data_IF_641999589961
#
_entry.id   IF_641999589961
#
_cell.length_a   1.000
_cell.length_b   1.000
_cell.length_c   1.000
_cell.angle_alpha   90.00
_cell.angle_beta   90.00
_cell.angle_gamma   90.00
#
_symmetry.space_group_name_H-M   'P 1'
#
loop_
_entity.id
_entity.type
_entity.pdbx_description
1 polymer ?
#
# COMPACT_ATOMS: atom_id res chain seq x y z
N UNK A 1 -5.60 -5.25 2.63
CA UNK A 1 -5.80 -6.12 1.11
C UNK A 1 -4.91 -7.06 1.47
N UNK A 2 -4.74 -8.45 0.92
CA UNK A 2 -3.61 -9.53 0.72
C UNK A 2 -3.06 -9.36 -0.87
N UNK A 3 -2.17 -9.45 -0.90
CA UNK A 3 -1.15 -9.48 -2.19
C UNK A 3 -0.04 -11.13 -2.53
N UNK A 4 -0.46 -11.70 -3.47
CA UNK A 4 0.09 -13.05 -3.49
C UNK A 4 1.37 -12.96 -4.59
N UNK A 5 2.55 -13.20 -3.92
CA UNK A 5 3.51 -12.95 -5.06
C UNK A 5 3.66 -14.47 -5.42
N UNK A 6 3.38 -14.47 -7.07
CA UNK A 6 2.82 -15.88 -7.68
C UNK A 6 4.45 -15.80 -8.45
N UNK A 7 5.21 -15.31 -8.56
CA UNK A 7 6.54 -14.85 -8.80
C UNK A 7 7.77 -16.44 -8.79
N UNK A 8 8.64 -16.93 -9.14
CA UNK A 8 9.56 -17.26 -9.14
C UNK A 8 10.70 -16.73 -7.99
N UNK A 9 10.65 -15.36 -7.42
CA UNK A 9 11.54 -14.87 -6.64
C UNK A 9 10.72 -14.22 -6.22
N UNK A 10 11.73 -13.50 -4.65
CA UNK A 10 10.89 -12.44 -3.90
C UNK A 10 11.14 -11.11 -4.35
N UNK A 11 9.74 -10.58 -3.77
CA UNK A 11 9.47 -9.36 -4.30
C UNK A 11 9.43 -8.41 -3.13
N UNK A 12 10.01 -7.03 -3.04
CA UNK A 12 10.19 -5.70 -2.53
C UNK A 12 9.42 -5.19 -2.85
N UNK A 13 8.28 -4.32 -1.99
CA UNK A 13 7.59 -3.30 -2.34
C UNK A 13 8.29 -2.24 -2.00
N UNK A 14 8.42 -1.42 -3.23
CA UNK A 14 8.84 -0.07 -2.91
C UNK A 14 8.32 0.75 -3.52
N UNK A 15 7.66 1.18 -4.02
CA UNK A 15 6.89 2.01 -3.88
C UNK A 15 5.15 1.84 -3.72
N UNK A 16 3.87 3.00 -3.67
CA UNK A 16 2.44 2.60 -3.48
C UNK A 16 2.34 4.25 -4.24
N UNK A 17 0.75 4.26 -4.75
CA UNK A 17 -0.03 4.80 -4.96
C UNK A 17 -1.15 4.77 -4.54
N UNK A 18 -2.07 5.80 -3.79
CA UNK A 18 -3.18 5.28 -3.37
C UNK A 18 -4.63 6.64 -3.21
N UNK A 19 -5.72 5.98 -4.02
CA UNK A 19 -6.72 7.29 -3.99
C UNK A 19 -7.84 6.74 -3.35
N UNK A 20 -8.30 7.65 -2.25
CA UNK A 20 -9.83 7.67 -1.66
C UNK A 20 -10.59 8.61 -1.70
N UNK A 21 -11.57 8.43 -1.69
CA UNK A 21 -12.59 9.55 -0.87
C UNK A 21 -12.43 9.84 0.75
N UNK A 22 -11.94 11.64 0.20
CA UNK A 22 -11.56 12.41 1.84
C UNK A 22 -13.31 11.91 2.72
N UNK A 23 -14.68 12.03 2.19
CA UNK A 23 -15.70 11.83 3.06
C UNK A 23 -16.08 10.39 2.56
N UNK A 24 -16.30 9.46 3.62
CA UNK A 24 -16.38 9.79 4.72
C UNK A 24 -14.55 9.45 5.26
N UNK A 25 -13.95 8.67 4.63
CA UNK A 25 -12.59 8.35 5.25
C UNK A 25 -11.82 9.28 6.46
N UNK A 26 -12.12 11.02 5.78
CA UNK A 26 -10.80 11.46 6.32
C UNK A 26 -9.54 10.89 5.89
N UNK A 27 -8.51 11.90 6.67
CA UNK A 27 -7.17 11.82 6.55
C UNK A 27 -6.52 10.34 6.07
N UNK A 28 -5.91 9.99 5.87
CA UNK A 28 -4.75 8.94 5.37
C UNK A 28 -3.80 9.07 6.98
N UNK A 29 -3.56 8.01 7.74
CA UNK A 29 -3.02 8.53 9.37
C UNK A 29 -1.57 7.74 9.20
N UNK A 30 -1.88 6.21 8.80
CA UNK A 30 -0.52 5.47 8.32
C UNK A 30 -0.57 4.20 7.92
N UNK A 31 0.23 3.96 7.02
CA UNK A 31 0.42 2.51 6.07
C UNK A 31 1.25 1.18 6.66
N UNK A 32 0.30 0.03 6.93
CA UNK A 32 1.61 -0.77 7.75
C UNK A 32 1.46 -2.11 5.82
N UNK A 33 2.69 -2.72 6.31
CA UNK A 33 2.58 -3.80 5.22
C UNK A 33 3.54 -5.19 6.12
N UNK A 34 2.62 -6.30 6.07
CA UNK A 34 2.89 -6.76 6.97
C UNK A 34 3.25 -6.85 8.26
N UNK A 35 2.50 -6.02 9.19
CA UNK A 35 2.41 -5.17 10.62
C UNK A 35 3.70 -4.40 10.96
N UNK A 36 4.43 -3.97 9.61
CA UNK A 36 5.27 -3.15 9.52
C UNK A 36 4.95 -1.65 9.26
N UNK A 37 5.29 -0.38 10.14
CA UNK A 37 4.64 0.61 9.72
C UNK A 37 5.62 0.79 8.48
N UNK A 38 5.05 1.23 7.35
CA UNK A 38 5.88 2.02 5.96
C UNK A 38 5.19 3.74 5.37
N UNK A 39 4.64 4.00 6.11
CA UNK A 39 3.85 5.03 6.16
C UNK A 39 3.57 5.77 7.18
N UNK A 40 3.74 6.75 7.92
CA UNK A 40 3.11 7.24 9.17
C UNK A 40 2.77 8.85 9.58
N UNK A 41 2.86 9.27 8.09
CA UNK A 41 2.27 10.84 8.32
C UNK A 41 1.14 11.16 8.00
N UNK A 42 -0.10 12.09 8.39
CA UNK A 42 -0.90 12.00 8.24
C UNK A 42 -1.18 13.04 6.93
N UNK A 43 -1.93 12.24 6.21
CA UNK A 43 -2.01 13.50 4.63
C UNK A 43 -3.83 13.08 4.63
N UNK A 44 -4.25 14.82 4.10
CA UNK A 44 -5.40 14.78 3.50
C UNK A 44 -5.64 14.31 2.31
N UNK A 45 -7.15 14.26 2.35
CA UNK A 45 -7.59 12.85 1.41
C UNK A 45 -7.69 13.46 -0.01
N UNK A 46 -7.72 12.67 -0.91
CA UNK A 46 -7.90 12.89 -2.53
C UNK A 46 -6.99 11.62 -3.02
N UNK A 47 -5.63 12.09 -3.19
CA UNK A 47 -4.29 10.79 -3.11
C UNK A 47 -3.62 11.05 -2.48
N UNK A 48 -2.42 9.71 -2.51
CA UNK A 48 -0.97 10.12 -2.34
C UNK A 48 -0.26 8.93 -3.34
N UNK A 49 1.00 9.65 -3.32
CA UNK A 49 1.83 8.71 -4.38
C UNK A 49 3.32 8.78 -3.38
N UNK A 50 3.69 7.44 -3.17
CA UNK A 50 4.94 7.53 -2.52
C UNK A 50 6.02 6.53 -3.44
N UNK A 51 6.92 7.63 -4.22
CA UNK A 51 7.66 6.84 -5.26
C UNK A 51 8.94 5.93 -4.42
N UNK A 52 9.80 5.34 -5.10
CA UNK A 52 10.82 4.34 -4.89
C UNK A 52 11.96 5.39 -4.99
N UNK A 53 12.63 5.70 -3.65
CA UNK A 53 12.29 5.30 -2.36
C UNK A 53 12.37 5.63 -1.28
N UNK A 54 11.16 6.22 -0.44
CA UNK A 54 10.84 6.41 0.94
C UNK A 54 10.19 5.94 1.83
N UNK A 55 10.14 4.80 1.53
CA UNK A 55 8.94 3.96 2.12
C UNK A 55 10.13 3.30 3.48
N UNK A 56 9.10 3.36 5.28
CA UNK A 56 9.93 3.34 5.83
C UNK A 56 9.74 1.31 6.07
N UNK A 57 10.46 1.36 6.95
CA UNK A 57 11.08 -0.20 7.14
C UNK A 57 12.83 -0.45 6.33
N UNK A 58 12.55 -1.74 6.54
CA UNK A 58 14.18 -2.47 6.13
C UNK A 58 13.41 -3.10 4.70
N UNK A 59 14.19 -3.33 3.87
CA UNK A 59 13.95 -4.21 2.97
C UNK A 59 13.19 -5.39 2.64
N UNK A 60 13.89 -5.88 4.39
CA UNK A 60 13.27 -7.32 4.81
C UNK A 60 12.48 -7.21 5.05
N UNK A 61 11.52 -6.34 5.58
CA UNK A 61 10.14 -5.85 6.36
C UNK A 61 9.14 -5.72 4.82
N UNK A 62 9.53 -5.17 3.53
CA UNK A 62 8.92 -5.08 3.02
C UNK A 62 8.96 -6.22 1.80
N UNK A 63 9.71 -7.13 1.94
CA UNK A 63 9.76 -8.44 0.91
C UNK A 63 8.54 -9.37 0.99
N UNK A 64 8.20 -9.96 0.52
CA UNK A 64 7.21 -11.14 -0.07
C UNK A 64 8.20 -12.09 -0.73
N UNK A 65 8.43 -13.36 -0.14
CA UNK A 65 9.21 -14.27 -0.60
C UNK A 65 8.34 -14.83 -1.81
N UNK A 66 9.05 -15.46 -2.38
CA UNK A 66 8.09 -16.67 -3.79
C UNK A 66 7.15 -17.35 -3.27
N UNK A 67 5.98 -17.69 -3.88
CA UNK A 67 4.86 -18.28 -3.30
C UNK A 67 4.41 -17.97 -1.91
N UNK A 68 4.54 -16.34 -1.15
CA UNK A 68 4.16 -16.07 -0.11
C UNK A 68 3.06 -15.03 -0.25
N UNK A 69 2.21 -14.45 0.86
CA UNK A 69 1.34 -13.39 0.75
C UNK A 69 2.08 -12.18 1.53
N UNK A 70 1.57 -11.16 1.22
CA UNK A 70 1.91 -9.88 1.92
C UNK A 70 0.62 -9.23 1.97
N UNK A 71 0.56 -8.41 3.20
CA UNK A 71 -0.50 -7.82 3.38
C UNK A 71 -0.13 -6.37 4.05
N UNK A 72 -1.12 -5.53 3.06
CA UNK A 72 -1.46 -4.44 3.01
C UNK A 72 -2.36 -3.32 3.88
N UNK A 73 -2.12 -2.82 4.81
CA UNK A 73 -3.23 -2.11 5.61
C UNK A 73 -3.47 -0.56 5.55
N UNK A 74 -4.41 0.14 5.31
CA UNK A 74 -4.37 1.71 4.83
C UNK A 74 -5.32 2.20 6.26
N UNK A 75 -4.83 2.66 7.28
CA UNK A 75 -5.30 3.07 8.50
C UNK A 75 -6.18 4.94 8.20
N UNK A 76 -7.13 4.77 7.98
CA UNK A 76 -7.63 6.55 8.38
C UNK A 76 -8.37 6.78 9.42
N UNK A 77 -8.70 8.50 9.37
CA UNK A 77 -8.81 8.83 10.65
C UNK A 77 -10.46 8.76 10.74
N UNK A 78 -11.22 8.06 10.07
CA UNK A 78 -12.89 8.06 10.42
C UNK A 78 -13.15 6.64 9.66
N UNK A 79 -14.54 6.14 9.56
CA UNK A 79 -15.35 5.14 9.32
C UNK A 79 -14.91 4.89 7.70
N UNK A 80 -14.14 3.97 7.19
CA UNK A 80 -13.89 4.01 5.61
C UNK A 80 -15.32 3.68 4.62
N UNK A 81 -15.45 4.09 3.21
CA UNK A 81 -16.28 3.52 2.63
C UNK A 81 -15.92 2.60 2.31
N UNK A 82 -17.07 0.98 2.69
CA UNK A 82 -16.94 -0.25 1.51
C UNK A 82 -16.77 -0.52 0.05
N UNK A 83 -17.25 1.28 -0.82
CA UNK A 83 -17.22 0.91 -2.07
C UNK A 83 -15.88 1.02 -3.00
N UNK A 84 -15.68 -0.36 -3.23
CA UNK A 84 -13.94 -0.40 -3.71
C UNK A 84 -13.51 0.53 -4.97
N UNK A 85 -14.63 0.84 -5.65
CA UNK A 85 -14.64 1.70 -7.01
C UNK A 85 -13.24 3.14 -6.39
N UNK A 86 -14.36 3.38 -5.41
CA UNK A 86 -13.90 5.55 -5.05
C UNK A 86 -12.08 5.02 -4.26
N UNK A 87 -11.47 4.00 -4.42
CA UNK A 87 -10.12 3.35 -4.42
C UNK A 87 -9.56 2.90 -5.44
N UNK A 88 -9.83 3.70 -7.11
CA UNK A 88 -9.38 3.16 -8.08
C UNK A 88 -9.22 5.17 -8.69
N UNK A 89 -7.71 5.43 -8.98
CA UNK A 89 -6.94 4.37 -9.24
C UNK A 89 -6.02 4.55 -7.54
N UNK A 90 -4.92 3.41 -7.69
CA UNK A 90 -3.89 2.72 -7.02
C UNK A 90 -3.65 1.63 -7.14
N UNK A 91 -2.24 1.38 -6.46
CA UNK A 91 -0.89 0.88 -6.56
C UNK A 91 -0.17 0.88 -5.81
N UNK A 92 0.43 -0.54 -6.09
CA UNK A 92 2.03 -1.19 -5.23
C UNK A 92 2.83 -1.13 -6.39
N UNK A 93 3.79 -0.31 -6.08
CA UNK A 93 5.36 -1.28 -6.58
C UNK A 93 6.32 -1.93 -5.97
N UNK A 94 6.21 -3.10 -6.89
CA UNK A 94 7.10 -3.91 -6.37
C UNK A 94 8.71 -4.17 -7.26
N UNK A 95 9.80 -4.70 -6.85
CA UNK A 95 11.26 -4.88 -7.03
C UNK A 95 11.42 -6.05 -7.23
N UNK A 96 11.43 -6.98 -8.49
CA UNK A 96 12.38 -6.12 -9.34
C UNK A 96 10.23 -6.38 -10.90
N UNK A 97 9.33 -6.69 -9.91
CA UNK A 97 8.22 -7.74 -10.99
C UNK A 97 7.80 -5.58 -11.55
N UNK A 98 7.39 -4.49 -10.70
CA UNK A 98 6.75 -3.30 -11.43
C UNK A 98 5.69 -3.37 -10.45
N UNK A 99 4.79 -2.30 -11.34
CA UNK A 99 3.23 -1.81 -10.87
C UNK A 99 2.65 -2.64 -10.59
N UNK A 100 1.57 -3.03 -9.30
CA UNK A 100 0.35 -3.77 -9.92
C UNK A 100 -0.88 -3.02 -9.45
N UNK A 101 -1.73 -3.11 -10.49
CA UNK A 101 -2.79 -1.93 -9.78
C UNK A 101 -3.72 -2.92 -8.93
N UNK A 102 -4.07 -1.71 -7.78
CA UNK A 102 -4.97 -2.55 -6.66
C UNK A 102 -6.57 -1.60 -6.88
N UNK A 103 -7.56 -2.19 -6.40
CA UNK A 103 -9.08 -1.77 -6.43
C UNK A 103 -9.10 -1.60 -7.79
#
# INVERSE_FOLDING_TARGET
MKVFNNTGASQELTGLSITWPTSPNGNLTKITFNGTTIYNTSTPGGSLTIPPPPLLGTTAQRTIAAGACGTVVFSFANNVSTNPALYNPSSLTFSPFGSVPIF
#
